data_IF_758138862561
#
_entry.id   IF_758138862561
#
_cell.length_a   1.000
_cell.length_b   1.000
_cell.length_c   1.000
_cell.angle_alpha   90.00
_cell.angle_beta   90.00
_cell.angle_gamma   90.00
#
_symmetry.space_group_name_H-M   'P 1'
#
loop_
_entity.id
_entity.type
_entity.pdbx_description
1 polymer ?
#
# COMPACT_ATOMS: atom_id res chain seq x y z
N UNK A 1 4.97 -0.22 -13.34
CA UNK A 1 4.27 0.44 -14.27
C UNK A 1 5.24 1.54 -14.96
N UNK A 2 5.04 2.13 -15.89
CA UNK A 2 5.68 3.34 -16.57
C UNK A 2 4.77 4.35 -16.78
N UNK A 3 5.43 5.56 -16.39
CA UNK A 3 4.78 6.59 -17.01
C UNK A 3 5.62 7.19 -18.41
N UNK A 4 5.22 7.76 -19.00
CA UNK A 4 6.44 7.84 -20.37
C UNK A 4 5.89 8.29 -21.69
N UNK A 5 6.46 8.16 -22.44
CA UNK A 5 5.88 8.34 -23.92
C UNK A 5 7.61 7.70 -24.82
N UNK A 6 8.31 7.55 -24.34
CA UNK A 6 9.70 7.05 -24.98
C UNK A 6 9.62 6.18 -25.26
N UNK A 7 9.64 5.61 -26.71
CA UNK A 7 9.08 3.89 -26.95
C UNK A 7 10.96 2.97 -26.59
N UNK A 8 11.64 3.99 -26.94
CA UNK A 8 13.07 3.21 -26.59
C UNK A 8 13.37 2.97 -25.16
N UNK A 9 12.82 3.31 -24.16
CA UNK A 9 12.88 3.31 -23.10
C UNK A 9 12.02 2.24 -22.78
N UNK A 10 10.75 2.44 -23.05
CA UNK A 10 9.74 1.37 -22.61
C UNK A 10 10.34 0.04 -23.54
N UNK A 11 10.97 0.12 -24.60
CA UNK A 11 11.44 -1.10 -24.89
C UNK A 11 12.15 -2.04 -24.54
N UNK A 12 13.24 -0.80 -23.81
CA UNK A 12 14.51 -1.45 -22.97
C UNK A 12 13.90 -2.07 -21.51
N UNK A 13 13.28 -1.47 -20.84
CA UNK A 13 12.59 -1.78 -19.44
C UNK A 13 11.42 -3.05 -19.68
N UNK A 14 11.34 -3.32 -20.51
CA UNK A 14 10.51 -4.13 -20.86
C UNK A 14 10.81 -5.48 -21.11
N UNK A 15 11.65 -5.31 -21.68
CA UNK A 15 12.83 -6.59 -22.11
C UNK A 15 13.35 -7.45 -20.65
N UNK A 16 13.98 -5.72 -19.68
CA UNK A 16 14.70 -6.77 -18.87
C UNK A 16 14.18 -6.37 -17.69
N UNK A 17 12.75 -6.20 -17.41
CA UNK A 17 11.68 -6.30 -16.39
C UNK A 17 11.55 -7.70 -15.68
N UNK A 18 11.23 -8.90 -17.50
CA UNK A 18 10.79 -9.88 -16.89
C UNK A 18 9.40 -10.02 -16.24
N UNK A 19 8.43 -9.27 -16.02
CA UNK A 19 7.87 -9.28 -15.16
C UNK A 19 6.41 -8.54 -15.90
N UNK A 20 5.06 -8.26 -15.26
CA UNK A 20 3.94 -7.96 -15.86
C UNK A 20 4.66 -6.05 -15.91
N UNK A 21 5.10 -5.49 -17.30
CA UNK A 21 5.13 -4.24 -17.60
C UNK A 21 4.27 -3.40 -18.12
N UNK A 22 3.62 -2.39 -17.75
CA UNK A 22 2.53 -1.80 -18.12
C UNK A 22 2.53 -0.14 -18.45
N UNK A 23 2.89 0.20 -19.69
CA UNK A 23 3.29 1.67 -20.25
C UNK A 23 2.06 2.66 -20.23
N UNK A 24 1.95 3.79 -19.51
CA UNK A 24 0.88 4.72 -19.63
C UNK A 24 1.33 5.98 -19.98
N UNK A 25 0.44 7.11 -20.75
CA UNK A 25 1.16 8.19 -21.04
C UNK A 25 0.68 9.61 -20.12
N UNK A 26 -0.29 9.09 -18.54
CA UNK A 26 -0.11 9.90 -18.17
C UNK A 26 -0.54 9.73 -16.13
N UNK A 27 0.12 9.59 -15.42
CA UNK A 27 -0.47 9.50 -14.09
C UNK A 27 -1.86 9.36 -13.67
N UNK A 28 -3.04 9.92 -14.74
CA UNK A 28 -4.15 9.78 -14.35
C UNK A 28 -4.54 8.43 -14.56
N UNK A 29 -4.03 7.40 -16.08
CA UNK A 29 -4.25 6.48 -16.67
C UNK A 29 -3.24 5.64 -15.64
N UNK A 30 -2.28 5.80 -15.15
CA UNK A 30 -1.75 4.80 -14.08
C UNK A 30 -2.24 4.70 -12.96
N UNK A 31 -3.10 5.32 -12.52
CA UNK A 31 -4.02 5.69 -11.30
C UNK A 31 -5.05 4.37 -11.59
N UNK A 32 -5.65 4.38 -12.77
CA UNK A 32 -6.98 3.76 -12.84
C UNK A 32 -6.21 1.90 -13.27
N UNK A 33 -4.95 1.71 -13.63
CA UNK A 33 -4.23 0.53 -13.70
C UNK A 33 -4.01 0.58 -12.26
N UNK A 34 -3.42 0.98 -11.50
CA UNK A 34 -3.13 0.59 -9.86
C UNK A 34 -4.54 0.46 -9.34
N UNK A 35 -5.33 1.35 -9.32
CA UNK A 35 -6.95 0.64 -9.00
C UNK A 35 -7.60 -0.41 -9.11
N UNK A 36 -7.12 -0.97 -10.59
CA UNK A 36 -7.78 -2.25 -11.13
C UNK A 36 -6.70 -3.59 -10.20
N UNK A 37 -5.79 -3.59 -9.71
CA UNK A 37 -5.21 -4.14 -9.15
C UNK A 37 -5.20 -4.67 -7.61
N UNK A 38 -5.64 -5.85 -7.27
CA UNK A 38 -5.83 -6.31 -5.93
C UNK A 38 -4.71 -5.93 -4.87
N UNK A 39 -3.48 -6.41 -5.31
CA UNK A 39 -2.52 -6.40 -4.75
C UNK A 39 -1.06 -5.43 -4.97
N UNK A 40 -1.64 -4.36 -4.49
CA UNK A 40 -1.04 -2.64 -4.59
C UNK A 40 0.49 -2.48 -3.95
N UNK A 41 0.53 -4.19 -3.44
CA UNK A 41 2.24 -3.89 -2.35
C UNK A 41 3.18 -4.15 -3.35
N UNK A 42 2.87 -4.95 -4.35
CA UNK A 42 3.95 -5.15 -5.53
C UNK A 42 4.20 -4.16 -6.76
N UNK A 43 3.83 -2.91 -6.63
CA UNK A 43 3.84 -1.93 -7.30
C UNK A 43 4.56 -1.04 -7.83
N UNK A 44 5.95 -1.09 -8.80
CA UNK A 44 6.67 0.59 -8.65
C UNK A 44 6.10 1.06 -9.90
N UNK A 45 6.39 2.88 -9.74
CA UNK A 45 5.82 3.27 -11.05
C UNK A 45 7.61 3.87 -11.24
N UNK A 46 7.79 3.86 -12.73
CA UNK A 46 9.06 4.47 -13.45
C UNK A 46 8.49 5.72 -14.46
N UNK A 47 8.38 6.91 -13.28
CA UNK A 47 8.13 8.31 -13.91
C UNK A 47 9.41 8.59 -15.22
N UNK A 48 8.79 8.95 -16.08
CA UNK A 48 9.62 9.54 -17.01
C UNK A 48 9.80 11.29 -17.31
N UNK A 49 10.88 11.59 -16.36
CA UNK A 49 11.25 12.84 -16.59
C UNK A 49 10.69 13.86 -17.29
N UNK A 50 9.87 15.23 -17.14
CA UNK A 50 9.44 15.42 -18.83
C UNK A 50 10.59 16.77 -18.67
N UNK A 51 10.65 18.03 -19.45
CA UNK A 51 11.10 19.20 -19.24
C UNK A 51 10.80 19.96 -18.40
N UNK A 52 9.37 20.13 -17.93
CA UNK A 52 9.03 20.60 -16.83
C UNK A 52 8.86 20.23 -15.49
N UNK A 53 10.02 20.60 -14.64
CA UNK A 53 9.69 20.31 -13.69
C UNK A 53 8.96 20.28 -12.24
N UNK A 54 8.36 21.77 -12.70
CA UNK A 54 6.97 21.78 -11.61
C UNK A 54 5.60 21.18 -11.98
N UNK A 55 5.70 20.27 -13.19
CA UNK A 55 4.67 19.48 -13.89
C UNK A 55 4.90 18.16 -13.16
N UNK A 56 6.40 17.99 -13.14
CA UNK A 56 6.68 16.56 -13.04
C UNK A 56 6.59 16.23 -11.52
N UNK A 57 6.71 17.27 -10.51
CA UNK A 57 6.47 17.15 -9.45
C UNK A 57 4.86 17.43 -8.90
N UNK A 58 4.41 17.95 -9.65
CA UNK A 58 2.61 18.23 -9.30
C UNK A 58 2.21 16.65 -9.16
N UNK A 59 2.57 16.48 -10.97
CA UNK A 59 1.91 14.61 -11.25
C UNK A 59 2.29 13.71 -9.84
N UNK A 60 4.15 13.83 -9.73
CA UNK A 60 4.42 12.58 -8.63
C UNK A 60 3.91 12.84 -7.07
N UNK A 61 3.66 13.75 -6.96
CA UNK A 61 2.69 14.44 -5.45
C UNK A 61 1.67 13.78 -6.02
N UNK A 62 0.73 14.13 -7.04
CA UNK A 62 -0.52 13.84 -6.84
C UNK A 62 -0.67 11.86 -6.81
N UNK A 63 0.26 11.08 -7.53
CA UNK A 63 0.72 9.52 -6.94
C UNK A 63 0.91 9.55 -5.71
N UNK A 64 1.92 9.85 -5.44
CA UNK A 64 2.16 10.16 -3.77
C UNK A 64 0.93 10.08 -2.69
N UNK A 65 0.37 11.28 -2.83
CA UNK A 65 -1.13 11.26 -1.97
C UNK A 65 -1.98 10.25 -2.14
N UNK A 66 -1.97 9.80 -3.39
CA UNK A 66 -2.99 8.49 -4.17
C UNK A 66 -2.69 7.41 -3.62
N UNK A 67 -1.12 6.92 -3.56
CA UNK A 67 -0.20 5.61 -3.66
C UNK A 67 0.55 6.20 -2.44
N UNK A 68 0.56 6.03 -1.18
CA UNK A 68 1.59 6.46 0.23
C UNK A 68 2.24 5.66 -0.06
N UNK A 69 2.06 4.08 -0.19
CA UNK A 69 3.61 3.16 -0.30
C UNK A 69 3.91 2.32 -1.30
N UNK A 70 3.93 2.97 -2.61
CA UNK A 70 3.93 2.56 -3.94
C UNK A 70 5.38 3.25 -4.08
N UNK A 71 6.31 2.34 -4.07
CA UNK A 71 7.72 2.84 -5.04
C UNK A 71 7.54 3.73 -6.33
N UNK A 72 8.46 5.22 -6.23
CA UNK A 72 8.45 5.64 -7.56
C UNK A 72 9.85 6.20 -7.86
N UNK A 73 10.17 5.42 -8.75
CA UNK A 73 11.92 6.16 -9.63
C UNK A 73 12.11 6.91 -10.31
N UNK A 74 11.72 8.24 -10.55
CA UNK A 74 12.68 9.42 -11.63
C UNK A 74 13.42 8.72 -12.73
N UNK A 75 13.07 8.30 -13.80
CA UNK A 75 13.82 8.10 -15.12
C UNK A 75 14.38 9.68 -15.95
N UNK A 76 16.02 9.71 -15.30
CA UNK A 76 16.75 10.86 -15.78
C UNK A 76 17.78 10.87 -16.27
N UNK A 77 18.37 11.19 -17.20
CA UNK A 77 20.17 11.42 -17.54
C UNK A 77 21.07 11.76 -16.30
N UNK A 78 20.40 12.84 -16.39
CA UNK A 78 21.02 13.63 -14.96
C UNK A 78 20.38 14.74 -14.17
N UNK A 79 19.98 14.09 -12.88
CA UNK A 79 19.03 14.89 -11.86
C UNK A 79 20.14 16.22 -11.35
N UNK A 80 20.04 17.07 -11.93
CA UNK A 80 20.86 18.56 -11.59
C UNK A 80 20.54 18.95 -10.12
N UNK A 81 21.79 19.04 -8.90
CA UNK A 81 21.31 19.05 -7.64
C UNK A 81 20.02 19.89 -7.10
N UNK A 82 20.01 21.33 -7.92
CA UNK A 82 19.02 22.04 -7.72
C UNK A 82 17.45 21.29 -7.68
N UNK A 83 17.59 20.78 -8.66
CA UNK A 83 16.04 20.03 -8.26
C UNK A 83 15.55 18.54 -7.87
N UNK A 84 16.83 18.12 -7.02
CA UNK A 84 16.68 16.74 -6.43
C UNK A 84 15.97 17.02 -5.43
N UNK A 85 16.31 18.04 -4.49
CA UNK A 85 15.48 18.52 -3.03
C UNK A 85 13.84 18.68 -3.66
N UNK A 86 13.54 19.33 -4.83
CA UNK A 86 11.66 19.39 -5.03
C UNK A 86 11.33 18.09 -5.49
N UNK A 87 12.19 16.75 -5.95
CA UNK A 87 11.61 15.95 -6.73
C UNK A 87 11.61 14.94 -5.22
N UNK A 88 12.21 15.56 -4.36
CA UNK A 88 12.31 14.04 -3.07
C UNK A 88 11.29 14.59 -2.41
N UNK A 89 10.79 15.96 -2.40
CA UNK A 89 9.64 16.63 -1.53
C UNK A 89 8.45 15.87 -2.08
N UNK A 90 8.25 16.08 -3.93
CA UNK A 90 7.39 15.36 -4.30
C UNK A 90 6.95 13.92 -4.43
N UNK A 91 7.93 13.36 -4.23
CA UNK A 91 8.07 11.59 -3.37
C UNK A 91 8.82 10.44 -4.24
N UNK A 92 9.53 11.38 -4.50
CA UNK A 92 10.64 9.88 -5.42
C UNK A 92 11.35 9.55 -4.31
N UNK A 93 11.97 7.81 -4.82
CA UNK A 93 11.98 7.17 -3.50
C UNK A 93 13.70 7.29 -4.66
N UNK A 94 13.88 6.47 -5.67
CA UNK A 94 15.14 6.40 -6.69
C UNK A 94 15.06 7.32 -8.09
N UNK A 95 16.43 7.24 -8.35
CA UNK A 95 16.21 7.86 -10.01
C UNK A 95 17.41 6.90 -10.50
N UNK A 96 16.74 6.50 -11.72
CA UNK A 96 17.24 5.55 -12.89
C UNK A 96 17.61 6.41 -14.24
N UNK A 97 19.31 6.10 -14.56
CA UNK A 97 18.88 6.23 -15.77
C UNK A 97 18.17 5.75 -17.11
N UNK A 98 18.29 6.33 -18.34
CA UNK A 98 17.16 6.02 -19.81
C UNK A 98 17.82 4.49 -19.55
N UNK A 99 18.54 4.67 -19.92
CA UNK A 99 19.94 3.32 -20.68
C UNK A 99 20.39 2.50 -19.08
N UNK A 100 19.86 2.15 -17.85
CA UNK A 100 20.55 1.69 -17.10
C UNK A 100 20.23 0.14 -17.42
N UNK A 101 21.57 -0.16 -17.03
CA UNK A 101 22.38 -1.15 -16.86
C UNK A 101 21.52 -2.34 -16.71
N UNK A 102 21.57 -3.75 -17.26
CA UNK A 102 19.92 -4.99 -16.66
C UNK A 102 20.51 -4.87 -14.89
N UNK A 103 21.99 -5.05 -14.21
CA UNK A 103 22.29 -5.40 -13.04
C UNK A 103 21.94 -4.40 -11.87
N UNK A 104 21.62 -2.63 -12.61
CA UNK A 104 21.39 -2.13 -11.75
C UNK A 104 19.71 -1.80 -11.47
N UNK A 105 18.69 -2.22 -12.69
CA UNK A 105 17.31 -2.79 -12.69
C UNK A 105 16.75 -4.12 -11.84
N UNK A 106 18.40 -5.11 -11.84
CA UNK A 106 17.41 -6.04 -10.96
C UNK A 106 17.90 -5.65 -9.25
N UNK A 107 19.25 -5.28 -9.28
CA UNK A 107 19.82 -4.37 -8.28
C UNK A 107 18.12 -4.01 -7.40
N UNK A 108 17.91 -3.24 -8.11
CA UNK A 108 16.47 -2.28 -7.64
C UNK A 108 15.18 -3.34 -7.56
N UNK A 109 14.81 -4.46 -8.36
CA UNK A 109 14.00 -5.10 -8.12
C UNK A 109 14.25 -6.30 -6.63
N UNK A 110 15.46 -6.40 -6.58
CA UNK A 110 15.79 -7.20 -5.39
C UNK A 110 15.55 -6.30 -4.35
N UNK A 111 16.14 -4.87 -4.30
CA UNK A 111 15.73 -4.37 -2.71
C UNK A 111 14.26 -3.88 -2.92
N UNK A 112 13.34 -3.52 -3.36
CA UNK A 112 12.16 -3.80 -3.90
C UNK A 112 11.37 -5.16 -2.97
N UNK A 113 11.86 -6.07 -3.82
CA UNK A 113 11.47 -7.38 -3.00
C UNK A 113 11.41 -7.78 -1.57
N UNK A 114 13.34 -7.36 -0.66
CA UNK A 114 13.44 -7.47 0.02
C UNK A 114 12.79 -6.51 1.28
N UNK A 115 12.27 -4.94 0.41
CA UNK A 115 11.71 -4.06 1.41
C UNK A 115 10.50 -4.58 1.49
N UNK A 116 9.76 -5.11 0.56
CA UNK A 116 8.26 -5.27 1.00
C UNK A 116 8.39 -6.84 1.85
N UNK A 117 9.31 -7.82 2.15
CA UNK A 117 9.24 -8.81 2.51
C UNK A 117 9.51 -8.16 4.27
N UNK A 118 10.36 -7.35 3.98
CA UNK A 118 10.58 -6.79 5.76
C UNK A 118 8.99 -5.86 6.29
N UNK A 119 8.86 -5.10 5.28
CA UNK A 119 7.24 -4.25 5.49
C UNK A 119 6.29 -5.42 6.11
N UNK A 120 5.85 -7.01 5.21
CA UNK A 120 4.98 -7.38 5.33
C UNK A 120 5.70 -8.52 7.04
N UNK A 121 6.61 -8.76 7.71
CA UNK A 121 7.12 -9.18 8.59
C UNK A 121 6.69 -8.32 9.87
N UNK A 122 7.25 -6.93 9.50
CA UNK A 122 6.26 -5.98 10.47
C UNK A 122 5.23 -5.89 10.49
N UNK A 123 4.34 -5.46 9.84
CA UNK A 123 3.07 -5.69 9.41
C UNK A 123 2.63 -6.88 10.51
N UNK A 124 2.86 -8.64 9.87
CA UNK A 124 2.42 -9.39 10.73
C UNK A 124 2.96 -9.62 12.10
N UNK A 125 4.36 -9.09 12.59
CA UNK A 125 4.79 -9.25 14.39
C UNK A 125 3.62 -8.06 14.84
N UNK A 126 3.36 -6.46 14.34
CA UNK A 126 2.61 -5.43 14.71
C UNK A 126 1.31 -6.50 15.07
N UNK A 127 0.46 -7.03 14.02
CA UNK A 127 -0.80 -7.38 14.27
C UNK A 127 -0.80 -8.36 15.18
N UNK A 128 0.18 -9.11 15.20
CA UNK A 128 0.54 -10.86 16.52
C UNK A 128 0.40 -9.92 17.76
N UNK A 129 1.38 -8.94 18.11
CA UNK A 129 1.45 -7.61 19.11
C UNK A 129 -0.10 -7.16 19.61
N UNK A 130 -0.49 -6.96 18.60
CA UNK A 130 -2.06 -6.15 18.95
C UNK A 130 -2.90 -7.60 19.60
N UNK A 131 -2.91 -8.62 18.54
CA UNK A 131 -4.03 -9.31 18.70
C UNK A 131 -3.72 -10.26 20.68
N UNK A 132 -2.58 -10.49 20.67
CA UNK A 132 -1.81 -10.81 22.18
C UNK A 132 -1.97 -9.69 23.35
N UNK A 133 -2.57 -8.53 23.13
CA UNK A 133 -2.55 -7.36 23.61
C UNK A 133 -3.49 -7.20 24.22
N UNK A 134 -4.81 -7.32 23.09
CA UNK A 134 -6.31 -7.95 23.93
C UNK A 134 -6.50 -9.03 24.44
N UNK A 135 -6.01 -9.06 25.54
CA UNK A 135 -6.48 -10.05 26.52
C UNK A 135 -7.84 -9.48 27.59
N UNK A 136 -8.78 -9.22 27.29
CA UNK A 136 -9.63 -9.14 28.07
C UNK A 136 -9.39 -9.12 29.55
N UNK A 137 -9.17 -8.46 30.28
CA UNK A 137 -9.06 -8.62 31.75
C UNK A 137 -9.84 -10.10 32.37
N UNK A 138 -9.64 -10.54 33.08
CA UNK A 138 -10.11 -11.78 33.60
C UNK A 138 -11.81 -11.03 34.26
N UNK A 139 -12.02 -10.22 34.99
CA UNK A 139 -12.58 -9.23 35.88
C UNK A 139 -13.52 -8.50 34.91
N UNK A 140 -13.78 -8.29 33.80
CA UNK A 140 -14.63 -8.36 32.79
C UNK A 140 -15.28 -9.51 32.24
N UNK A 141 -14.46 -10.21 31.94
CA UNK A 141 -15.41 -11.75 31.88
C UNK A 141 -16.60 -12.01 33.41
N UNK A 142 -16.01 -12.19 34.27
CA UNK A 142 -16.50 -12.43 35.24
C UNK A 142 -17.55 -11.45 35.41
N UNK A 143 -17.60 -10.02 35.31
CA UNK A 143 -18.94 -8.88 35.32
C UNK A 143 -19.84 -9.23 34.42
N UNK A 144 -19.57 -9.82 32.70
CA UNK A 144 -20.40 -10.22 32.21
C UNK A 144 -20.63 -11.62 32.11
N UNK A 145 -20.47 -12.69 32.85
CA UNK A 145 -21.20 -13.49 33.53
C UNK A 145 -21.98 -13.28 34.54
N UNK A 146 -21.58 -12.60 35.58
CA UNK A 146 -22.06 -12.68 36.69
C UNK A 146 -23.44 -11.49 36.40
N UNK A 147 -23.79 -10.56 35.46
CA UNK A 147 -24.99 -9.93 34.92
C UNK A 147 -25.33 -10.57 33.52
N UNK A 148 -25.20 -11.15 33.05
CA UNK A 148 -26.08 -11.98 32.41
C UNK A 148 -26.78 -13.06 32.91
N UNK A 149 -25.93 -13.82 34.13
CA UNK A 149 -26.80 -14.68 35.03
C UNK A 149 -27.76 -14.06 35.77
N UNK A 150 -27.77 -12.75 36.43
CA UNK A 150 -28.77 -12.04 37.18
C UNK A 150 -29.72 -11.57 35.98
N UNK A 151 -29.92 -11.39 35.27
CA UNK A 151 -30.43 -11.19 33.73
C UNK A 151 -31.50 -12.29 33.64
N UNK A 152 -30.47 -13.77 33.57
CA UNK A 152 -31.38 -14.90 33.36
C UNK A 152 -32.65 -15.00 34.65
N UNK A 153 -31.94 -14.95 35.76
CA UNK A 153 -33.02 -15.07 37.24
C UNK A 153 -33.80 -14.35 37.60
N UNK A 154 -33.68 -12.93 37.03
CA UNK A 154 -35.05 -12.12 37.02
C UNK A 154 -35.90 -12.22 36.37
N UNK A 155 -35.44 -12.62 34.61
CA UNK A 155 -36.20 -13.04 33.83
C UNK A 155 -37.13 -13.80 33.47
N UNK A 156 -36.40 -15.20 34.59
CA UNK A 156 -37.03 -16.10 34.23
C UNK A 156 -38.51 -16.11 35.22
N UNK A 157 -38.86 -15.91 36.16
CA UNK A 157 -40.44 -15.80 36.69
C UNK A 157 -41.24 -15.32 35.83
N UNK A 158 -40.89 -13.99 34.92
CA UNK A 158 -41.95 -13.60 33.84
C UNK A 158 -41.92 -13.81 32.67
N UNK A 159 -40.67 -14.75 32.30
CA UNK A 159 -40.87 -15.69 31.11
C UNK A 159 -41.69 -17.06 31.36
N UNK A 160 -41.36 -17.32 32.92
CA UNK A 160 -42.38 -18.69 33.21
C UNK A 160 -43.93 -18.11 32.97
N UNK A 161 -44.22 -17.36 34.04
CA UNK A 161 -45.89 -16.74 33.66
C UNK A 161 -46.16 -16.08 32.46
N UNK A 162 -45.64 -15.90 31.35
CA UNK A 162 -45.99 -15.55 30.58
C UNK A 162 -46.27 -16.90 29.41
N UNK A 163 -45.86 -17.96 29.90
CA UNK A 163 -45.93 -19.49 29.19
C UNK A 163 -46.55 -19.70 29.58
N UNK A 164 -47.50 -19.35 31.02
CA UNK A 164 -48.50 -19.95 31.54
C UNK A 164 -49.14 -19.41 31.07
N UNK A 165 -49.69 -18.51 30.98
CA UNK A 165 -50.67 -17.73 30.04
C UNK A 165 -51.43 -17.19 29.16
N UNK A 166 -50.00 -18.10 28.05
CA UNK A 166 -50.41 -18.20 26.90
C UNK A 166 -50.87 -20.24 26.86
N UNK A 167 -51.10 -20.42 27.48
CA UNK A 167 -51.54 -21.97 27.62
C UNK A 167 -52.28 -21.99 28.83
N UNK A 168 -52.84 -20.82 28.85
CA UNK A 168 -54.55 -21.47 29.44
C UNK A 168 -55.64 -20.71 28.23
#
# INVERSE_FOLDING_TARGET
>A
IYIGSNRIIIDHLSKVTGGMFVAVSSPQKAAKVIDGIRERYNISILYEQTDTREVDCSEISYLRKRYPRVYITLITEELKSENRKAYLQAGVNNTLPPHAEEDSIQRMNTYLRARKESKLKEFSETHRKVLNTFHLPLWKRTFDILFASAAVIILSPVLIGTAIAIRI
#
